data_IF_516545749316
#
_entry.id   IF_516545749316
#
_cell.length_a   1.000
_cell.length_b   1.000
_cell.length_c   1.000
_cell.angle_alpha   90.00
_cell.angle_beta   90.00
_cell.angle_gamma   90.00
#
_symmetry.space_group_name_H-M   'P 1'
#
loop_
_entity.id
_entity.type
_entity.pdbx_description
1 polymer ?
#
# COMPACT_ATOMS: atom_id res chain seq x y z
N UNK A 1 -3.71 16.15 12.05
CA UNK A 1 -3.81 16.31 10.40
C UNK A 1 -3.38 14.92 9.84
N UNK A 2 -3.34 13.96 9.90
CA UNK A 2 -2.65 12.49 8.95
C UNK A 2 -4.24 11.84 9.27
N UNK A 3 -4.90 11.88 10.29
CA UNK A 3 -6.31 11.04 10.21
C UNK A 3 -6.96 11.58 9.18
N UNK A 4 -7.26 12.97 8.90
CA UNK A 4 -8.39 13.80 7.82
C UNK A 4 -7.69 13.31 6.81
N UNK A 5 -6.17 13.31 6.47
CA UNK A 5 -5.45 13.16 5.27
C UNK A 5 -6.13 11.72 4.89
N UNK A 6 -6.08 10.87 5.73
CA UNK A 6 -6.41 9.12 5.55
C UNK A 6 -7.74 9.36 5.21
N UNK A 7 -9.13 9.37 5.90
CA UNK A 7 -9.90 9.83 5.91
C UNK A 7 -10.73 10.24 4.51
N UNK A 8 -10.29 11.64 4.36
CA UNK A 8 -10.54 12.06 3.02
C UNK A 8 -9.76 11.95 1.59
N UNK A 9 -8.46 10.86 1.76
CA UNK A 9 -8.29 9.90 0.40
C UNK A 9 -9.17 8.37 0.49
N UNK A 10 -9.89 7.92 0.91
CA UNK A 10 -10.89 7.19 1.33
C UNK A 10 -11.99 8.04 0.42
N UNK A 11 -12.44 9.08 1.62
CA UNK A 11 -13.96 9.74 0.77
C UNK A 11 -13.65 10.08 -0.93
N UNK A 12 -12.77 10.39 -1.15
CA UNK A 12 -12.13 10.75 -2.72
C UNK A 12 -12.54 10.10 -3.34
N UNK A 13 -12.06 8.19 -3.04
CA UNK A 13 -11.83 7.36 -3.32
C UNK A 13 -13.08 6.53 -3.69
N UNK A 14 -14.28 7.15 -2.73
CA UNK A 14 -15.67 6.67 -3.59
C UNK A 14 -16.15 7.00 -4.29
N UNK A 15 -16.53 6.29 -5.24
CA UNK A 15 -17.28 7.36 -6.83
C UNK A 15 -18.50 6.87 -6.33
N UNK A 16 -19.38 5.94 -5.58
CA UNK A 16 -20.39 6.25 -5.41
C UNK A 16 -20.91 5.51 -3.61
N UNK A 17 -21.66 5.78 -3.14
CA UNK A 17 -21.89 5.67 -1.35
C UNK A 17 -24.12 5.67 -1.58
N UNK A 18 -23.92 4.18 -1.41
CA UNK A 18 -25.53 3.84 -1.31
C UNK A 18 -26.21 2.86 -0.15
N UNK A 19 -27.27 3.67 0.52
CA UNK A 19 -27.95 2.59 1.27
C UNK A 19 -28.16 1.41 0.97
N UNK A 20 -28.47 -0.15 0.89
CA UNK A 20 -29.05 -1.10 0.22
C UNK A 20 -29.76 -1.76 1.83
N UNK A 21 -30.77 -2.35 0.79
CA UNK A 21 -31.66 -3.22 1.81
C UNK A 21 -30.37 -4.71 0.98
N UNK A 22 -30.09 -5.51 2.60
CA UNK A 22 -29.79 -6.55 2.53
C UNK A 22 -30.76 -7.77 2.36
N UNK A 23 -30.19 -9.12 1.50
CA UNK A 23 -31.43 -10.09 1.10
C UNK A 23 -30.57 -11.20 1.37
N UNK A 24 -31.21 -12.18 2.23
CA UNK A 24 -30.87 -13.91 1.97
C UNK A 24 -31.12 -14.33 0.33
N UNK A 25 -29.84 -14.70 -0.42
CA UNK A 25 -30.15 -15.13 -1.39
C UNK A 25 -31.01 -16.47 -1.61
N UNK A 26 -31.18 -17.17 -0.72
CA UNK A 26 -32.31 -18.05 -1.13
C UNK A 26 -33.75 -18.10 -0.29
N UNK A 27 -34.07 -17.89 0.73
CA UNK A 27 -35.10 -17.14 1.51
C UNK A 27 -35.79 -15.90 1.44
N UNK A 28 -35.19 -15.41 0.65
CA UNK A 28 -35.46 -13.65 -0.08
C UNK A 28 -35.68 -12.69 1.60
N UNK A 29 -35.29 -13.26 2.78
CA UNK A 29 -35.44 -12.49 3.62
C UNK A 29 -34.23 -11.54 3.83
N UNK A 30 -35.19 -10.30 5.22
CA UNK A 30 -34.44 -9.31 4.79
C UNK A 30 -33.83 -9.35 6.41
N UNK A 31 -32.02 -9.28 5.64
CA UNK A 31 -30.81 -9.39 6.31
C UNK A 31 -30.31 -8.48 7.40
N UNK A 32 -30.26 -6.80 6.96
CA UNK A 32 -30.14 -6.23 7.48
C UNK A 32 -29.96 -4.64 6.15
N UNK A 33 -29.73 -3.18 6.99
CA UNK A 33 -29.52 -2.38 6.23
C UNK A 33 -27.96 -1.92 5.81
N UNK A 34 -27.46 -1.80 4.69
CA UNK A 34 -26.48 -2.26 4.56
C UNK A 34 -26.14 -0.79 3.89
N UNK A 35 -24.31 0.25 3.86
CA UNK A 35 -23.88 1.05 3.63
C UNK A 35 -23.26 0.64 2.66
N UNK A 36 -23.20 0.46 0.43
CA UNK A 36 -22.46 0.36 -0.05
C UNK A 36 -21.60 1.24 -0.66
N UNK A 37 -20.33 1.29 -0.35
CA UNK A 37 -19.47 2.11 -1.33
C UNK A 37 -18.92 1.54 -2.46
N UNK A 38 -18.99 2.19 -3.34
CA UNK A 38 -18.48 2.00 -4.65
C UNK A 38 -16.75 2.72 -4.98
N UNK A 39 -15.46 2.07 -5.35
CA UNK A 39 -14.79 2.76 -5.62
C UNK A 39 -14.56 2.59 -7.40
N UNK A 40 -13.90 3.58 -8.18
CA UNK A 40 -14.03 3.38 -9.28
C UNK A 40 -12.32 2.90 -9.76
N UNK A 41 -12.49 1.67 -10.71
CA UNK A 41 -11.32 1.18 -11.19
C UNK A 41 -10.22 1.71 -11.63
N UNK A 42 -8.94 1.04 -10.68
CA UNK A 42 -8.61 -0.09 -10.55
C UNK A 42 -9.13 -0.53 -9.38
N UNK A 43 -9.94 0.41 -8.30
CA UNK A 43 -10.26 0.11 -7.12
C UNK A 43 -11.74 -0.91 -6.90
N UNK A 44 -11.58 -1.61 -6.28
CA UNK A 44 -12.42 -2.79 -6.15
C UNK A 44 -13.46 -2.62 -5.02
N UNK A 45 -14.54 -2.82 -5.04
CA UNK A 45 -15.85 -3.20 -3.77
C UNK A 45 -15.61 -3.37 -2.72
N UNK A 46 -16.05 -2.57 -1.20
CA UNK A 46 -15.61 -2.86 -0.09
C UNK A 46 -17.23 -3.04 0.22
N UNK A 47 -17.46 -3.72 1.31
CA UNK A 47 -18.86 -3.96 1.53
C UNK A 47 -18.51 -3.90 3.06
N UNK A 48 -19.38 -2.23 3.73
CA UNK A 48 -19.40 -2.42 5.09
C UNK A 48 -20.69 -2.56 5.96
N UNK A 49 -20.87 -4.11 6.57
CA UNK A 49 -22.01 -4.07 7.09
C UNK A 49 -21.77 -3.98 8.40
N UNK A 50 -23.03 -3.07 9.51
CA UNK A 50 -22.83 -3.05 10.36
C UNK A 50 -23.36 -4.44 11.90
N UNK A 51 -23.80 -5.25 11.26
CA UNK A 51 -24.19 -6.31 11.88
C UNK A 51 -24.25 -8.04 11.10
N UNK A 52 -24.41 -8.24 10.23
CA UNK A 52 -24.75 -9.13 9.15
C UNK A 52 -23.72 -9.82 9.79
N UNK A 53 -24.07 -10.97 9.80
CA UNK A 53 -22.54 -12.05 10.20
C UNK A 53 -22.30 -12.73 8.66
N UNK A 54 -20.83 -12.43 8.04
CA UNK A 54 -20.05 -12.63 6.92
C UNK A 54 -21.05 -13.69 5.98
N UNK A 55 -20.91 -14.92 6.74
CA UNK A 55 -21.02 -16.21 6.10
C UNK A 55 -22.60 -15.90 5.14
N UNK A 56 -23.24 -15.20 5.44
CA UNK A 56 -24.59 -14.61 4.41
C UNK A 56 -24.23 -14.44 3.37
N UNK A 57 -22.99 -13.36 3.54
CA UNK A 57 -23.01 -12.69 2.06
C UNK A 57 -22.43 -13.31 1.07
N UNK A 58 -23.52 -13.65 -0.01
CA UNK A 58 -22.79 -14.32 -1.52
C UNK A 58 -22.96 -13.17 -2.32
N UNK A 59 -22.23 -12.79 -2.54
CA UNK A 59 -21.79 -11.83 -3.75
C UNK A 59 -21.40 -12.66 -4.75
N UNK A 60 -22.49 -12.46 -6.42
CA UNK A 60 -21.62 -13.82 -7.30
C UNK A 60 -20.46 -13.10 -7.65
N UNK A 61 -19.52 -13.90 -8.57
CA UNK A 61 -18.56 -13.46 -8.84
C UNK A 61 -17.44 -13.52 -7.68
N UNK A 62 -17.65 -13.69 -6.43
CA UNK A 62 -16.73 -13.14 -5.18
C UNK A 62 -16.24 -14.25 -4.58
N UNK A 63 -14.75 -14.53 -3.99
CA UNK A 63 -14.79 -15.89 -2.80
C UNK A 63 -14.52 -15.13 -1.38
N UNK A 64 -14.67 -15.61 -0.18
CA UNK A 64 -13.76 -15.41 0.83
C UNK A 64 -12.39 -14.77 0.57
N UNK A 65 -12.16 -13.43 1.10
CA UNK A 65 -10.09 -13.37 0.95
C UNK A 65 -10.08 -14.17 2.15
N UNK A 66 -8.75 -14.41 1.95
CA UNK A 66 -7.64 -15.02 2.94
C UNK A 66 -7.31 -13.69 3.61
N UNK A 67 -6.78 -14.56 5.05
CA UNK A 67 -6.34 -13.42 5.87
C UNK A 67 -5.20 -12.73 5.25
N UNK A 68 -5.04 -11.55 5.15
CA UNK A 68 -4.34 -10.54 4.86
C UNK A 68 -4.17 -10.08 3.47
N UNK A 69 -4.83 -10.72 2.26
CA UNK A 69 -4.99 -11.31 0.97
C UNK A 69 -5.36 -9.54 0.43
N UNK A 70 -6.49 -8.80 0.86
CA UNK A 70 -6.02 -7.14 0.51
C UNK A 70 -4.96 -6.81 0.55
N UNK A 71 -3.83 -6.81 1.61
CA UNK A 71 -2.90 -5.37 1.54
C UNK A 71 -1.86 -6.53 1.03
N UNK A 72 -1.68 -7.99 0.80
CA UNK A 72 -0.88 -8.75 -0.29
C UNK A 72 -1.47 -7.81 -1.49
N UNK A 73 -2.21 -8.31 -1.83
CA UNK A 73 -2.59 -7.60 -3.52
C UNK A 73 -2.35 -6.11 -3.65
N UNK A 74 -2.00 -5.21 -2.75
CA UNK A 74 -2.15 -3.76 -2.34
C UNK A 74 -0.10 -3.87 -2.34
N UNK A 75 0.54 -4.31 -2.07
CA UNK A 75 1.75 -4.62 -2.32
C UNK A 75 2.18 -5.40 -3.62
N UNK A 76 1.71 -6.27 -4.20
CA UNK A 76 1.99 -6.66 -5.32
C UNK A 76 1.40 -5.76 -6.33
N UNK A 77 0.81 -5.08 -6.30
CA UNK A 77 0.44 -3.91 -7.05
C UNK A 77 0.77 -2.70 -7.19
N UNK A 78 2.22 -2.26 -5.98
CA UNK A 78 2.70 -2.21 -6.01
C UNK A 78 1.88 -0.56 -5.37
N UNK A 79 1.34 -0.67 -4.81
CA UNK A 79 -0.14 0.55 -4.17
C UNK A 79 0.39 0.42 -2.56
N UNK A 80 1.23 -0.19 -1.63
CA UNK A 80 2.17 0.05 -0.67
C UNK A 80 2.94 -0.57 -0.83
N UNK A 81 4.50 -0.15 -0.01
CA UNK A 81 5.49 -0.72 -0.01
C UNK A 81 5.45 -1.42 1.41
N UNK A 82 6.78 -2.67 1.81
CA UNK A 82 6.73 -3.32 2.37
C UNK A 82 6.35 -2.39 4.30
N UNK A 83 7.03 -1.29 4.65
CA UNK A 83 7.49 -0.31 5.88
C UNK A 83 6.08 -0.22 6.07
N UNK A 84 5.03 0.02 4.51
CA UNK A 84 3.75 0.48 4.86
C UNK A 84 2.76 -0.41 5.33
N UNK A 85 3.29 -1.89 4.88
CA UNK A 85 2.56 -2.55 4.95
C UNK A 85 2.93 -2.96 6.38
N UNK A 86 3.46 -3.01 7.26
CA UNK A 86 4.45 -3.44 8.60
C UNK A 86 3.46 -2.75 9.01
N UNK A 87 3.57 -0.97 9.04
CA UNK A 87 3.22 0.11 9.42
C UNK A 87 2.07 0.06 9.70
N UNK A 88 1.03 -1.03 9.12
CA UNK A 88 -0.62 -0.89 9.10
C UNK A 88 -0.57 -1.92 10.39
N UNK A 89 -0.08 -3.14 10.25
CA UNK A 89 0.02 -4.21 11.26
C UNK A 89 0.18 -3.61 12.41
N UNK A 90 1.28 -2.67 12.85
CA UNK A 90 1.62 -2.02 13.93
C UNK A 90 0.34 -1.02 14.36
N UNK A 91 -0.40 -0.59 13.42
CA UNK A 91 -1.09 0.49 13.42
C UNK A 91 -2.39 -0.16 13.73
N UNK A 92 -3.21 -1.22 13.51
CA UNK A 92 -4.03 -2.04 13.82
C UNK A 92 -3.74 -2.73 15.42
N UNK A 93 -2.39 -3.23 15.85
CA UNK A 93 -1.97 -3.36 17.35
C UNK A 93 -1.56 -2.52 17.85
N UNK A 94 -1.82 -1.37 17.86
CA UNK A 94 -1.46 -0.24 18.91
C UNK A 94 -1.70 -0.08 20.14
N UNK A 95 -1.54 -0.05 21.07
CA UNK A 95 -1.80 -0.67 22.34
C UNK A 95 -1.93 1.41 23.25
N UNK A 96 -0.70 1.85 22.52
CA UNK A 96 -0.43 3.43 23.19
C UNK A 96 -0.22 4.58 22.38
N UNK A 97 -0.61 5.64 22.19
CA UNK A 97 -0.66 6.78 21.60
C UNK A 97 1.25 6.69 21.00
N UNK A 98 1.97 6.17 21.63
CA UNK A 98 3.58 6.37 21.11
C UNK A 98 3.11 5.45 20.06
N UNK A 99 2.98 4.00 20.33
CA UNK A 99 3.27 3.13 19.21
C UNK A 99 2.20 3.29 17.85
N UNK A 100 1.13 3.79 18.10
CA UNK A 100 -0.13 4.70 17.44
C UNK A 100 0.61 5.67 16.22
N UNK A 101 1.43 6.70 16.99
CA UNK A 101 1.92 8.03 16.07
C UNK A 101 3.04 7.16 15.56
N UNK A 102 4.00 6.00 15.72
CA UNK A 102 5.28 5.51 15.10
C UNK A 102 4.63 4.90 13.88
N UNK A 103 3.23 3.50 13.88
CA UNK A 103 2.84 3.01 12.96
C UNK A 103 2.38 3.77 11.99
N UNK A 104 2.03 5.27 12.44
CA UNK A 104 1.45 5.93 11.57
C UNK A 104 2.34 6.69 10.71
N UNK A 105 4.03 7.30 11.07
CA UNK A 105 4.91 7.37 10.30
C UNK A 105 5.29 6.42 9.67
N UNK A 106 5.29 5.13 9.66
CA UNK A 106 5.82 4.25 9.08
C UNK A 106 4.66 4.03 7.68
N UNK A 107 3.25 4.29 7.98
CA UNK A 107 1.96 3.86 6.85
C UNK A 107 2.26 5.17 5.95
N UNK A 108 2.48 6.51 6.76
CA UNK A 108 2.93 7.24 5.48
C UNK A 108 3.57 7.33 4.74
N UNK A 109 4.85 6.55 4.69
CA UNK A 109 5.70 5.96 3.70
C UNK A 109 7.17 7.05 3.33
N UNK A 110 6.98 7.93 4.92
CA UNK A 110 8.56 8.79 4.83
C UNK A 110 9.31 7.81 5.27
N UNK A 111 9.46 6.80 5.67
CA UNK A 111 10.70 5.98 6.28
C UNK A 111 11.16 5.27 4.93
N UNK A 112 10.33 5.12 3.85
CA UNK A 112 10.46 4.59 2.75
C UNK A 112 11.41 5.06 1.71
N UNK A 113 10.97 6.49 1.77
CA UNK A 113 11.75 7.61 0.94
C UNK A 113 13.37 7.88 1.76
N UNK A 114 13.48 7.95 2.73
CA UNK A 114 14.83 7.61 3.34
C UNK A 114 15.85 6.13 3.11
N UNK A 115 14.67 5.24 2.98
CA UNK A 115 15.73 4.00 2.34
C UNK A 115 15.68 4.31 1.10
N UNK A 116 14.90 4.78 0.04
CA UNK A 116 15.41 4.67 -1.37
C UNK A 116 16.83 5.64 -1.60
N UNK A 117 16.22 6.90 -0.57
CA UNK A 117 17.44 8.07 -0.51
C UNK A 117 19.30 7.06 -0.58
N UNK A 118 19.07 6.49 0.16
CA UNK A 118 20.05 5.41 1.06
C UNK A 118 20.57 4.67 -0.23
N UNK A 119 19.62 3.93 -1.32
CA UNK A 119 19.69 3.05 -2.11
C UNK A 119 20.29 3.75 -3.50
N UNK A 120 19.88 4.91 -3.59
CA UNK A 120 20.11 5.76 -4.67
C UNK A 120 21.87 5.83 -4.27
N UNK A 121 22.03 6.34 -3.35
CA UNK A 121 23.71 6.80 -2.79
C UNK A 121 24.20 5.58 -2.81
N UNK A 122 24.14 4.64 -2.23
CA UNK A 122 25.09 3.23 -2.32
C UNK A 122 25.27 2.59 -3.70
N UNK A 123 24.07 2.80 -4.69
CA UNK A 123 24.23 2.25 -6.02
C UNK A 123 25.07 3.22 -6.31
N UNK A 124 25.17 4.57 -6.55
CA UNK A 124 25.92 5.35 -7.22
C UNK A 124 27.27 5.54 -6.44
N UNK A 125 27.89 4.95 -4.96
CA UNK A 125 28.95 4.48 -4.78
C UNK A 125 29.63 3.36 -5.78
N UNK A 126 28.67 2.02 -5.46
CA UNK A 126 29.17 1.17 -6.57
C UNK A 126 29.57 1.20 -7.62
N UNK A 127 28.51 1.92 -8.63
CA UNK A 127 29.16 2.08 -9.95
C UNK A 127 30.40 3.04 -9.99
N UNK A 128 30.56 4.16 -8.99
CA UNK A 128 32.14 4.73 -8.93
C UNK A 128 33.14 3.74 -8.86
N UNK A 129 33.08 2.71 -7.84
CA UNK A 129 33.76 1.36 -7.79
C UNK A 129 34.01 0.81 -8.62
N UNK A 130 33.25 0.61 -9.59
CA UNK A 130 33.36 -0.33 -10.52
C UNK A 130 34.26 0.30 -11.88
N UNK A 131 33.76 1.42 -11.87
CA UNK A 131 34.97 2.29 -12.75
C UNK A 131 35.79 2.66 -12.44
N UNK A 132 35.72 3.12 -11.25
CA UNK A 132 37.50 2.79 -11.04
C UNK A 132 38.30 1.43 -10.90
N UNK A 133 37.91 0.26 -10.95
CA UNK A 133 38.48 -1.02 -10.90
C UNK A 133 38.46 -1.06 -12.54
N UNK A 134 37.28 -0.66 -13.39
CA UNK A 134 37.48 -1.11 -15.13
C UNK A 134 38.92 0.01 -14.95
N UNK A 135 38.91 1.87 -14.99
CA UNK A 135 39.60 2.33 -15.69
C UNK A 135 40.80 3.21 -14.79
N UNK A 136 40.69 2.63 -13.75
CA UNK A 136 41.72 3.35 -12.18
C UNK A 136 43.27 3.17 -12.98
N UNK A 137 43.70 3.05 -14.23
CA UNK A 137 44.95 2.94 -14.67
C UNK A 137 45.49 3.75 -15.79
N UNK A 138 44.10 4.60 -16.43
CA UNK A 138 44.08 5.97 -17.46
C UNK A 138 44.51 6.83 -15.89
N UNK A 139 45.31 7.90 -16.37
CA UNK A 139 45.86 8.40 -15.74
C UNK A 139 44.72 9.88 -15.74
N UNK A 140 43.43 9.78 -16.18
CA UNK A 140 42.12 10.91 -15.88
C UNK A 140 41.11 11.02 -15.38
N UNK A 141 40.95 11.22 -14.47
CA UNK A 141 40.17 10.90 -13.22
C UNK A 141 38.78 10.93 -13.18
N UNK A 142 38.47 9.23 -12.61
CA UNK A 142 37.15 9.50 -13.19
C UNK A 142 36.00 10.41 -13.10
N UNK A 143 35.68 10.82 -14.54
CA UNK A 143 34.80 11.67 -14.62
C UNK A 143 33.13 10.96 -14.53
N UNK A 144 32.08 12.20 -14.59
CA UNK A 144 31.00 12.15 -14.45
C UNK A 144 30.51 11.15 -16.27
N UNK A 145 31.22 11.04 -16.58
CA UNK A 145 31.23 10.42 -17.73
C UNK A 145 30.86 9.06 -17.80
N UNK A 146 32.44 9.05 -17.31
CA UNK A 146 32.49 7.25 -16.85
C UNK A 146 31.35 6.80 -16.19
N UNK A 147 31.05 7.54 -14.99
CA UNK A 147 29.93 6.89 -14.14
C UNK A 147 29.06 7.02 -15.00
N UNK A 148 28.69 7.56 -16.16
CA UNK A 148 27.24 7.52 -17.27
C UNK A 148 27.00 6.00 -17.77
N UNK A 149 28.85 5.72 -18.16
CA UNK A 149 28.83 4.37 -19.04
C UNK A 149 28.83 3.25 -17.92
N UNK A 150 29.18 3.08 -16.92
CA UNK A 150 28.88 2.01 -16.16
C UNK A 150 27.13 1.88 -15.71
N UNK A 151 26.49 2.86 -15.35
CA UNK A 151 25.32 2.99 -15.32
C UNK A 151 24.03 2.28 -16.29
N UNK A 152 24.62 2.06 -17.11
CA UNK A 152 24.13 2.05 -18.83
C UNK A 152 24.05 0.53 -18.93
N UNK A 153 24.67 -0.41 -18.32
CA UNK A 153 25.27 -1.79 -18.41
C UNK A 153 24.29 -3.00 -17.10
#
# INVERSE_FOLDING_TARGET
MVLIGVALRVANAIDRAELRKLYHPKSKEHLDDALVLRFPQPKRWQLLSGSAPWQFIHVPHCRAAEAGEFTERAFNNNKVDLVQVEGLADLLSAETEAQRSQALRQLSGDVGEIYEAWRSDLVRCLAYTEAMIDFGDDEDDVTDAAYELAVDR
#
